data_IF_263162737396
#
_entry.id   IF_263162737396
#
_cell.length_a   1.000
_cell.length_b   1.000
_cell.length_c   1.000
_cell.angle_alpha   90.00
_cell.angle_beta   90.00
_cell.angle_gamma   90.00
#
_symmetry.space_group_name_H-M   'P 1'
#
loop_
_entity.id
_entity.type
_entity.pdbx_description
1 polymer ?
#
# COMPACT_ATOMS: atom_id res chain seq x y z
N UNK A 1 -0.69 75.38 17.05
CA UNK A 1 -2.17 75.42 15.96
C UNK A 1 -2.57 74.10 15.37
N UNK A 2 -3.59 73.92 16.37
CA UNK A 2 -4.78 73.93 16.17
C UNK A 2 -5.75 72.86 15.36
N UNK A 3 -6.29 72.17 15.45
CA UNK A 3 -7.51 71.79 15.31
C UNK A 3 -7.89 70.30 15.06
N UNK A 4 -8.69 69.56 16.16
CA UNK A 4 -10.17 69.33 16.47
C UNK A 4 -10.77 68.72 15.42
N UNK A 5 -10.72 67.74 15.99
CA UNK A 5 -12.47 67.12 16.09
C UNK A 5 -13.67 66.19 14.98
N UNK A 6 -13.46 65.07 14.94
CA UNK A 6 -15.02 65.16 15.58
C UNK A 6 -15.44 63.41 15.49
N UNK A 7 -15.87 63.56 16.86
CA UNK A 7 -17.07 62.26 17.47
C UNK A 7 -17.65 62.14 16.39
N UNK A 8 -18.19 60.42 15.96
CA UNK A 8 -19.53 60.35 15.28
C UNK A 8 -19.97 59.10 16.52
N UNK A 9 -20.76 59.37 17.06
CA UNK A 9 -21.96 58.54 18.38
C UNK A 9 -22.84 57.48 17.13
N UNK A 10 -22.50 56.42 17.18
CA UNK A 10 -23.65 55.67 16.60
C UNK A 10 -24.95 55.31 17.46
N UNK A 11 -25.96 55.64 17.23
CA UNK A 11 -26.64 54.92 18.06
C UNK A 11 -26.98 53.56 17.68
N UNK A 12 -26.99 52.52 18.63
CA UNK A 12 -27.27 51.41 18.27
C UNK A 12 -28.51 51.19 18.87
N UNK A 13 -29.55 51.22 18.49
CA UNK A 13 -30.98 50.44 18.47
C UNK A 13 -30.98 49.15 19.04
N UNK A 14 -31.28 48.79 20.16
CA UNK A 14 -31.56 47.31 21.36
C UNK A 14 -33.03 46.49 20.18
N UNK A 15 -33.12 46.02 19.57
CA UNK A 15 -34.14 45.08 19.08
C UNK A 15 -34.01 43.83 20.22
N UNK A 16 -34.53 43.81 21.07
CA UNK A 16 -34.86 42.92 22.12
C UNK A 16 -35.91 41.93 21.42
N UNK A 17 -35.71 40.76 20.56
CA UNK A 17 -36.70 39.32 19.97
C UNK A 17 -36.25 38.31 20.96
N UNK A 18 -37.16 38.16 21.45
CA UNK A 18 -37.75 37.11 22.58
C UNK A 18 -37.84 35.84 21.72
N UNK A 19 -36.74 35.18 21.37
CA UNK A 19 -37.11 33.81 20.65
C UNK A 19 -36.43 32.82 21.52
N UNK A 20 -37.64 32.33 21.80
CA UNK A 20 -37.66 30.87 22.65
C UNK A 20 -36.32 30.02 21.97
N UNK A 21 -35.09 29.75 22.19
CA UNK A 21 -34.69 28.77 22.23
C UNK A 21 -34.94 27.54 22.74
N UNK A 22 -35.45 26.49 21.73
CA UNK A 22 -35.96 25.40 21.44
C UNK A 22 -34.36 24.33 21.22
N UNK A 23 -34.18 24.05 22.46
CA UNK A 23 -33.02 23.69 22.02
C UNK A 23 -32.85 21.92 22.06
N UNK A 24 -33.11 21.92 20.34
CA UNK A 24 -33.62 20.12 20.07
C UNK A 24 -31.91 19.92 20.02
N UNK A 25 -31.53 19.05 20.76
CA UNK A 25 -30.51 18.15 20.68
C UNK A 25 -30.56 17.25 19.71
N UNK A 26 -29.74 17.97 18.95
CA UNK A 26 -28.99 17.32 17.77
C UNK A 26 -28.33 15.78 18.04
N UNK A 27 -28.67 14.76 18.45
CA UNK A 27 -27.82 13.50 18.55
C UNK A 27 -27.21 13.70 17.14
N UNK A 28 -25.63 13.69 17.41
CA UNK A 28 -25.15 14.04 16.23
C UNK A 28 -25.27 11.92 16.13
N UNK A 29 -26.03 11.82 15.42
CA UNK A 29 -26.19 9.99 14.97
C UNK A 29 -24.50 9.68 14.92
N UNK A 30 -23.57 9.53 15.71
CA UNK A 30 -22.43 8.56 15.40
C UNK A 30 -22.84 7.39 14.64
N UNK A 31 -22.48 7.83 13.69
CA UNK A 31 -22.31 5.85 12.94
C UNK A 31 -21.15 5.21 13.25
N UNK A 32 -21.89 4.05 14.40
CA UNK A 32 -21.42 3.28 14.81
C UNK A 32 -20.74 2.60 13.70
N UNK A 33 -19.38 2.57 13.26
CA UNK A 33 -19.27 1.98 11.94
C UNK A 33 -18.36 0.98 12.60
N UNK A 34 -18.32 0.21 13.81
CA UNK A 34 -17.80 -1.35 14.71
C UNK A 34 -18.13 -2.38 14.29
N UNK A 35 -17.76 -2.89 13.93
CA UNK A 35 -17.70 -4.76 13.58
C UNK A 35 -17.99 -5.27 14.64
N UNK A 36 -19.14 -5.51 14.77
CA UNK A 36 -19.61 -6.43 15.82
C UNK A 36 -19.01 -7.55 15.83
N UNK A 37 -17.43 -7.10 17.24
CA UNK A 37 -17.04 -8.63 18.23
C UNK A 37 -17.06 -8.92 18.82
N UNK A 38 -16.70 -10.79 18.80
CA UNK A 38 -17.36 -11.83 19.45
C UNK A 38 -16.50 -11.37 21.00
N UNK A 39 -17.07 -12.02 22.02
CA UNK A 39 -16.50 -11.21 23.64
C UNK A 39 -15.13 -12.34 23.43
N UNK A 40 -14.60 -13.54 22.61
CA UNK A 40 -12.96 -13.93 22.43
C UNK A 40 -12.38 -13.36 21.96
N UNK A 41 -12.64 -12.38 20.38
CA UNK A 41 -12.46 -11.10 19.95
C UNK A 41 -11.57 -9.83 20.89
N UNK A 42 -13.08 -9.36 21.74
CA UNK A 42 -12.79 -8.12 22.56
C UNK A 42 -11.96 -8.76 23.70
N UNK A 43 -11.64 -9.90 24.12
CA UNK A 43 -10.56 -10.58 25.00
C UNK A 43 -9.34 -10.34 24.80
N UNK A 44 -9.31 -10.96 23.58
CA UNK A 44 -8.06 -11.08 22.33
C UNK A 44 -7.37 -9.41 22.07
N UNK A 45 -8.26 -8.58 21.97
CA UNK A 45 -7.67 -7.15 21.67
C UNK A 45 -7.06 -6.74 22.80
N UNK A 46 -8.20 -6.76 24.39
CA UNK A 46 -7.28 -6.31 25.54
C UNK A 46 -6.74 -6.86 25.84
N UNK A 47 -5.92 -7.86 25.73
CA UNK A 47 -4.81 -8.82 25.89
C UNK A 47 -3.60 -8.36 25.05
N UNK A 48 -3.96 -8.10 24.16
CA UNK A 48 -2.99 -7.72 22.60
C UNK A 48 -3.11 -6.33 22.10
N UNK A 49 -3.58 -4.84 22.65
CA UNK A 49 -3.35 -4.13 22.78
C UNK A 49 -2.38 -3.24 21.22
N UNK A 50 -1.79 -3.94 21.23
CA UNK A 50 -0.81 -3.35 19.90
C UNK A 50 -0.12 -4.75 19.57
N UNK A 51 0.02 -5.07 17.98
CA UNK A 51 0.81 -5.74 17.55
C UNK A 51 1.37 -5.64 16.04
N UNK A 52 2.57 -6.65 16.03
CA UNK A 52 3.69 -5.90 15.01
C UNK A 52 3.66 -6.45 13.85
N UNK A 53 3.47 -5.23 13.25
CA UNK A 53 3.20 -5.38 11.17
C UNK A 53 3.96 -5.26 10.38
N UNK A 54 4.67 -6.71 9.68
CA UNK A 54 5.49 -6.52 8.51
C UNK A 54 5.05 -5.89 7.26
N UNK A 55 5.68 -4.90 6.34
CA UNK A 55 5.33 -4.55 5.09
C UNK A 55 6.18 -4.68 4.25
N UNK A 56 6.17 -4.42 2.76
CA UNK A 56 6.59 -3.83 2.30
C UNK A 56 7.12 -2.42 2.11
N UNK A 57 7.88 -2.02 2.14
CA UNK A 57 8.42 -0.75 2.20
C UNK A 57 8.74 0.32 1.04
N UNK A 58 8.65 -0.49 0.10
CA UNK A 58 9.01 -0.32 -1.51
C UNK A 58 7.93 -0.52 -2.76
N UNK A 59 6.68 -0.62 -1.97
CA UNK A 59 5.69 -1.27 -2.95
C UNK A 59 4.45 -0.23 -3.14
N UNK A 60 5.00 0.93 -3.03
CA UNK A 60 3.93 2.23 -3.61
C UNK A 60 3.42 1.93 -4.92
N UNK A 61 1.99 2.11 -4.98
CA UNK A 61 1.55 2.84 -4.38
C UNK A 61 0.23 1.86 -3.81
N UNK A 62 0.74 0.58 -2.92
CA UNK A 62 -0.28 0.07 -2.54
C UNK A 62 0.90 -0.08 -0.89
N UNK A 63 1.77 -0.02 -0.87
CA UNK A 63 2.07 0.13 0.57
C UNK A 63 3.67 0.92 0.82
N UNK A 64 4.14 1.35 1.55
CA UNK A 64 5.65 1.71 1.53
C UNK A 64 6.08 2.63 3.17
N UNK A 65 7.12 2.94 3.42
CA UNK A 65 7.65 3.89 4.30
C UNK A 65 7.78 5.27 3.01
N UNK A 66 7.98 6.39 3.86
CA UNK A 66 8.25 7.79 3.00
C UNK A 66 9.23 7.84 3.70
N UNK A 67 10.13 9.03 3.49
CA UNK A 67 12.03 9.34 3.74
C UNK A 67 11.69 9.57 5.49
N UNK A 68 10.53 10.07 5.66
CA UNK A 68 10.55 10.10 7.08
C UNK A 68 9.91 9.18 8.37
N UNK A 69 9.69 8.15 7.56
CA UNK A 69 9.64 6.67 8.38
C UNK A 69 8.03 6.55 8.61
N UNK A 70 6.77 7.43 7.86
CA UNK A 70 5.87 6.99 7.96
C UNK A 70 5.17 5.84 7.18
N UNK A 71 4.37 5.27 7.67
CA UNK A 71 3.65 3.84 6.82
C UNK A 71 2.63 4.86 5.73
N UNK A 72 2.42 4.36 4.57
CA UNK A 72 1.62 5.04 3.65
C UNK A 72 1.51 3.87 2.37
N UNK A 73 -0.29 4.34 1.49
CA UNK A 73 -0.34 3.60 0.36
C UNK A 73 -1.66 2.98 0.79
N UNK A 74 -2.55 2.47 -0.14
CA UNK A 74 -3.74 1.95 0.13
C UNK A 74 -3.57 0.80 1.05
N UNK A 75 -2.60 0.11 1.18
CA UNK A 75 -2.66 -0.76 2.11
C UNK A 75 -2.55 -0.14 3.33
N UNK A 76 -2.52 0.94 3.87
CA UNK A 76 -1.67 1.97 4.92
C UNK A 76 -3.13 2.08 5.16
N UNK A 77 -4.30 2.53 4.30
CA UNK A 77 -5.69 3.15 4.65
C UNK A 77 -6.53 2.39 5.39
N UNK A 78 -5.80 0.86 4.56
CA UNK A 78 -7.09 -0.59 4.79
C UNK A 78 -6.75 -0.61 6.29
N UNK A 79 -5.38 -0.79 6.90
CA UNK A 79 -4.75 -1.04 8.14
C UNK A 79 -5.27 0.00 9.54
N UNK A 80 -5.83 1.54 8.50
CA UNK A 80 -5.91 2.23 9.38
C UNK A 80 -7.30 2.01 9.77
N UNK A 81 -8.10 1.83 8.81
CA UNK A 81 -9.71 1.49 9.17
C UNK A 81 -9.84 0.29 10.22
N UNK A 82 -8.72 -0.57 9.88
CA UNK A 82 -8.95 -1.79 10.98
C UNK A 82 -8.82 -1.56 12.22
N UNK A 83 -7.92 -0.54 12.33
CA UNK A 83 -7.38 0.11 14.20
C UNK A 83 -8.50 0.92 14.14
N UNK A 84 -9.34 1.82 13.51
CA UNK A 84 -10.33 2.73 13.80
C UNK A 84 -11.77 1.49 14.48
N UNK A 85 -11.82 0.67 13.44
CA UNK A 85 -12.99 -0.17 13.85
C UNK A 85 -13.03 -1.39 15.12
N UNK A 86 -11.64 -1.98 15.24
CA UNK A 86 -11.57 -2.76 16.05
C UNK A 86 -10.64 -2.26 17.58
N UNK A 87 -9.96 -1.36 17.31
CA UNK A 87 -9.28 -0.98 18.44
C UNK A 87 -7.92 -1.39 18.61
N UNK A 88 -7.63 -2.29 17.79
CA UNK A 88 -6.12 -2.44 17.54
C UNK A 88 -5.62 -1.45 17.30
N UNK A 89 -4.23 -1.67 18.03
CA UNK A 89 -2.90 -0.57 17.36
C UNK A 89 -1.93 -1.35 16.43
N UNK A 90 -1.11 -1.14 15.51
CA UNK A 90 -0.17 -1.76 14.57
C UNK A 90 0.82 -1.07 14.89
N UNK A 91 1.64 -1.27 15.58
CA UNK A 91 3.22 -0.84 15.05
C UNK A 91 4.28 -1.46 13.58
N UNK A 92 4.49 -0.67 13.31
CA UNK A 92 5.10 -1.08 12.11
C UNK A 92 6.86 -1.37 11.99
N UNK A 93 6.88 -2.57 11.42
CA UNK A 93 8.65 -3.33 11.69
C UNK A 93 9.29 -2.42 10.72
N UNK A 94 10.51 -1.83 10.60
CA UNK A 94 10.68 -0.91 9.98
C UNK A 94 12.11 -2.12 9.52
N UNK A 95 11.79 -2.27 7.89
CA UNK A 95 12.95 -3.30 6.82
C UNK A 95 13.64 -2.28 6.06
N UNK A 96 14.33 -2.71 5.22
CA UNK A 96 15.17 -1.88 4.20
C UNK A 96 14.76 -2.89 2.75
N UNK A 97 14.11 -3.35 2.72
CA UNK A 97 12.89 -4.48 1.66
C UNK A 97 12.33 -5.34 2.39
N UNK A 98 10.97 -6.12 1.06
CA UNK A 98 10.70 -7.36 1.27
C UNK A 98 11.39 -8.30 1.65
N UNK A 99 12.18 -8.77 0.94
CA UNK A 99 12.80 -9.80 1.57
C UNK A 99 13.17 -9.84 3.02
N UNK A 100 13.79 -9.06 3.44
CA UNK A 100 14.07 -8.34 4.78
C UNK A 100 12.78 -9.09 5.83
N UNK A 101 11.40 -8.18 5.75
CA UNK A 101 10.18 -8.22 6.16
C UNK A 101 9.92 -9.58 5.59
N UNK A 102 9.65 -10.09 4.52
CA UNK A 102 9.44 -11.31 4.64
C UNK A 102 9.91 -12.74 5.64
N UNK A 103 11.18 -12.46 5.62
CA UNK A 103 12.13 -13.64 6.38
C UNK A 103 11.32 -13.37 7.97
N UNK A 104 11.20 -11.78 8.72
CA UNK A 104 10.95 -11.70 9.75
C UNK A 104 9.59 -12.40 10.11
N UNK A 105 8.58 -12.65 9.17
CA UNK A 105 7.25 -12.65 9.40
C UNK A 105 6.88 -14.27 9.40
N UNK A 106 8.03 -15.02 8.64
CA UNK A 106 8.73 -16.68 8.08
C UNK A 106 8.72 -17.03 9.64
N UNK A 107 9.79 -16.18 10.43
CA UNK A 107 10.49 -16.53 11.45
C UNK A 107 9.22 -16.17 13.28
N UNK A 108 8.49 -15.81 12.51
CA UNK A 108 7.07 -15.18 13.40
C UNK A 108 7.91 -14.09 14.18
N UNK A 109 8.33 -13.01 14.14
CA UNK A 109 8.75 -11.62 14.45
C UNK A 109 8.04 -10.81 14.17
N UNK A 110 6.66 -10.90 13.47
CA UNK A 110 5.74 -10.08 13.23
C UNK A 110 4.67 -10.92 13.63
N UNK A 111 3.33 -10.41 13.98
CA UNK A 111 2.35 -10.76 14.51
C UNK A 111 1.16 -10.96 13.19
N UNK A 112 1.91 -10.07 12.45
CA UNK A 112 0.83 -9.62 11.08
C UNK A 112 1.73 -9.27 9.95
N UNK A 113 1.47 -10.19 8.61
CA UNK A 113 2.37 -9.54 7.72
C UNK A 113 1.05 -8.93 6.28
N UNK A 114 1.27 -7.11 5.72
CA UNK A 114 0.46 -6.89 4.94
C UNK A 114 0.93 -7.28 3.46
N UNK A 115 -0.03 -7.08 2.81
CA UNK A 115 0.07 -7.14 1.17
C UNK A 115 0.41 -8.41 1.13
N UNK A 116 0.35 -9.10 0.97
CA UNK A 116 1.00 -10.84 0.99
C UNK A 116 0.23 -10.99 0.08
N UNK A 117 0.42 -11.79 -1.23
CA UNK A 117 0.15 -12.86 -2.19
C UNK A 117 0.34 -13.92 -1.47
N UNK A 118 -1.14 -14.80 -2.43
CA UNK A 118 -1.10 -16.39 -1.38
C UNK A 118 -0.01 -17.04 -2.21
N UNK A 119 0.52 -17.92 -1.90
CA UNK A 119 1.14 -19.00 -2.02
C UNK A 119 1.03 -20.17 -1.36
N UNK A 120 1.55 -21.39 -2.08
CA UNK A 120 1.23 -22.93 -1.05
C UNK A 120 2.40 -22.47 0.06
N UNK A 121 3.39 -21.78 -0.08
CA UNK A 121 4.46 -22.09 0.46
C UNK A 121 4.57 -21.13 1.06
N UNK A 122 3.76 -19.99 1.07
CA UNK A 122 3.64 -19.12 1.96
C UNK A 122 2.43 -19.22 3.46
N UNK A 123 1.74 -20.11 2.76
CA UNK A 123 0.37 -20.86 3.90
C UNK A 123 1.04 -22.07 5.11
N UNK A 124 2.31 -22.47 4.92
CA UNK A 124 2.98 -23.19 5.74
C UNK A 124 3.82 -22.26 6.94
N UNK A 125 3.59 -20.86 6.89
CA UNK A 125 3.99 -20.40 8.07
C UNK A 125 3.16 -19.22 8.28
N UNK A 126 2.14 -18.67 7.53
CA UNK A 126 1.54 -17.45 8.14
C UNK A 126 0.05 -18.22 7.72
N UNK A 127 -1.03 -17.51 8.27
CA UNK A 127 -2.85 -17.90 7.51
C UNK A 127 -3.04 -16.48 7.21
N UNK A 128 -3.30 -17.08 6.13
CA UNK A 128 -3.85 -16.01 5.18
C UNK A 128 -5.67 -15.33 4.97
N UNK A 129 -5.72 -14.25 5.47
CA UNK A 129 -7.44 -13.50 4.87
C UNK A 129 -7.75 -13.94 3.56
N UNK A 130 -9.07 -14.17 3.50
CA UNK A 130 -9.86 -13.78 1.87
C UNK A 130 -8.35 -12.36 1.20
N UNK A 131 -8.89 -12.61 -0.01
CA UNK A 131 -8.17 -11.96 -0.76
C UNK A 131 -8.86 -10.42 -1.06
N UNK A 132 -8.76 -9.51 -0.50
CA UNK A 132 -8.72 -8.27 -0.24
C UNK A 132 -8.42 -7.11 -1.64
N UNK A 133 -7.46 -7.09 -2.62
CA UNK A 133 -6.93 -6.88 -3.76
C UNK A 133 -6.50 -8.04 -4.77
N UNK A 134 -7.27 -7.58 -6.06
CA UNK A 134 -7.21 -8.76 -6.86
C UNK A 134 -6.91 -7.86 -8.42
N UNK A 135 -5.58 -8.05 -8.64
CA UNK A 135 -5.26 -7.23 -10.40
C UNK A 135 -4.20 -8.11 -10.99
N UNK A 136 -4.46 -7.85 -12.26
CA UNK A 136 -3.48 -8.79 -13.65
C UNK A 136 -1.84 -8.22 -12.90
N UNK A 137 -1.30 -8.80 -13.19
CA UNK A 137 0.38 -8.75 -13.36
C UNK A 137 0.26 -8.41 -15.01
N UNK A 138 1.23 -7.46 -15.26
CA UNK A 138 1.78 -6.81 -16.99
C UNK A 138 3.03 -7.06 -17.16
N UNK A 139 3.59 -7.07 -18.24
CA UNK A 139 5.05 -7.17 -17.99
C UNK A 139 5.36 -5.77 -18.54
N UNK A 140 6.30 -5.53 -18.51
CA UNK A 140 7.33 -3.65 -18.65
C UNK A 140 8.61 -4.40 -19.76
N UNK A 141 8.75 -3.65 -21.08
CA UNK A 141 9.44 -4.01 -21.91
C UNK A 141 9.88 -2.50 -22.48
N UNK A 142 11.22 -2.92 -22.84
CA UNK A 142 11.73 -1.43 -23.69
C UNK A 142 10.52 -1.32 -24.76
N UNK A 143 10.55 -0.10 -25.42
CA UNK A 143 9.00 -0.06 -26.37
C UNK A 143 10.06 -0.73 -28.02
N UNK A 144 11.14 -1.17 -27.80
CA UNK A 144 11.49 -1.71 -29.53
C UNK A 144 11.23 -2.95 -29.50
N UNK A 145 10.99 -4.10 -28.50
CA UNK A 145 11.06 -4.90 -27.55
C UNK A 145 9.27 -5.76 -28.52
N UNK A 146 9.97 -6.99 -29.11
CA UNK A 146 9.04 -7.57 -29.56
C UNK A 146 8.30 -8.89 -28.42
N UNK A 147 9.03 -8.69 -27.29
CA UNK A 147 8.14 -9.63 -26.21
C UNK A 147 6.93 -9.45 -25.82
N UNK A 148 6.17 -9.99 -25.96
CA UNK A 148 4.80 -9.71 -25.57
C UNK A 148 3.83 -10.68 -24.29
N UNK A 149 4.48 -11.94 -24.05
CA UNK A 149 4.21 -13.06 -22.87
C UNK A 149 4.96 -13.19 -22.47
N UNK A 150 4.88 -14.28 -21.07
CA UNK A 150 6.39 -15.09 -20.17
C UNK A 150 6.56 -16.13 -21.71
N UNK A 151 6.12 -16.21 -22.09
CA UNK A 151 6.82 -17.29 -23.18
C UNK A 151 7.48 -16.83 -24.09
N UNK A 152 7.46 -15.61 -24.35
CA UNK A 152 8.76 -14.99 -25.48
C UNK A 152 9.93 -14.44 -24.42
N UNK A 153 9.57 -14.86 -23.19
CA UNK A 153 11.20 -14.63 -22.35
C UNK A 153 11.44 -15.47 -21.89
N UNK A 154 11.83 -17.18 -22.96
CA UNK A 154 12.02 -18.13 -22.75
C UNK A 154 13.90 -17.53 -23.50
N UNK A 155 14.98 -18.20 -22.46
CA UNK A 155 16.37 -17.62 -22.38
C UNK A 155 16.35 -16.58 -22.70
N UNK A 156 15.50 -15.42 -22.44
CA UNK A 156 15.91 -14.44 -21.61
C UNK A 156 15.56 -13.75 -20.61
N UNK A 157 16.11 -12.75 -20.48
CA UNK A 157 16.29 -11.77 -18.61
C UNK A 157 14.92 -11.20 -18.28
N UNK A 158 14.56 -11.18 -17.37
CA UNK A 158 13.62 -11.07 -16.50
C UNK A 158 13.81 -10.22 -14.92
N UNK A 159 13.81 -8.83 -14.61
CA UNK A 159 14.20 -8.44 -13.52
C UNK A 159 12.73 -8.90 -12.56
N UNK A 160 13.06 -9.18 -12.03
CA UNK A 160 12.09 -9.22 -10.68
C UNK A 160 12.54 -9.09 -8.99
N UNK A 161 11.50 -8.53 -8.10
CA UNK A 161 11.62 -8.27 -6.71
C UNK A 161 12.10 -9.92 -6.10
N UNK A 162 12.97 -10.01 -5.35
CA UNK A 162 13.50 -11.60 -4.88
C UNK A 162 12.78 -11.51 -4.04
N UNK A 163 11.92 -13.05 -3.59
CA UNK A 163 10.88 -13.21 -2.83
C UNK A 163 9.48 -12.89 -3.23
N UNK A 164 9.34 -12.18 -3.95
CA UNK A 164 7.85 -11.93 -4.67
C UNK A 164 7.12 -13.22 -5.19
N UNK A 165 5.71 -13.32 -4.55
CA UNK A 165 4.90 -14.51 -5.06
C UNK A 165 5.27 -14.53 -6.77
N UNK A 166 5.34 -13.98 -7.68
CA UNK A 166 6.31 -13.94 -9.31
C UNK A 166 7.12 -15.05 -9.28
N UNK A 167 7.90 -14.43 -8.18
CA UNK A 167 9.37 -15.38 -8.55
C UNK A 167 9.35 -16.80 -7.86
N UNK A 168 8.67 -16.58 -7.05
CA UNK A 168 7.78 -18.59 -6.76
C UNK A 168 7.40 -19.27 -7.93
N UNK A 169 6.34 -18.61 -8.22
CA UNK A 169 5.41 -18.90 -9.54
C UNK A 169 5.96 -19.27 -10.67
N UNK A 170 6.69 -17.76 -11.12
CA UNK A 170 7.52 -18.45 -12.24
C UNK A 170 9.34 -19.67 -12.11
N UNK A 171 9.56 -19.80 -10.72
CA UNK A 171 10.55 -21.15 -10.92
C UNK A 171 10.16 -22.21 -11.32
N UNK A 172 8.46 -22.60 -10.89
CA UNK A 172 8.10 -23.58 -11.12
C UNK A 172 7.97 -24.06 -12.66
N UNK A 173 6.68 -23.25 -13.17
CA UNK A 173 6.20 -22.55 -14.24
C UNK A 173 7.20 -22.62 -15.82
N UNK A 174 8.11 -21.74 -15.39
CA UNK A 174 8.87 -20.75 -16.57
C UNK A 174 10.36 -20.70 -15.97
N UNK A 175 11.34 -22.55 -15.66
CA UNK A 175 12.37 -22.38 -15.03
C UNK A 175 13.54 -21.55 -16.25
N UNK A 176 12.70 -21.96 -17.95
CA UNK A 176 13.54 -21.32 -18.77
C UNK A 176 14.22 -19.70 -18.75
N UNK A 177 13.39 -18.78 -18.11
CA UNK A 177 13.62 -17.65 -18.25
C UNK A 177 14.73 -17.32 -17.07
N UNK A 178 15.42 -16.39 -17.14
CA UNK A 178 16.61 -15.90 -16.41
C UNK A 178 15.93 -14.69 -15.41
N UNK A 179 16.61 -15.37 -14.45
CA UNK A 179 15.75 -13.97 -13.28
C UNK A 179 16.64 -13.06 -12.68
N UNK A 180 16.48 -12.20 -13.20
CA UNK A 180 18.00 -10.66 -12.70
C UNK A 180 16.75 -10.24 -11.57
N UNK A 181 17.43 -10.20 -10.19
CA UNK A 181 16.63 -9.92 -8.94
C UNK A 181 17.51 -8.28 -8.73
N UNK A 182 15.85 -7.64 -8.26
CA UNK A 182 15.71 -6.61 -8.17
C UNK A 182 15.44 -6.32 -6.42
N UNK A 183 15.81 -4.77 -6.04
CA UNK A 183 15.77 -4.80 -4.50
C UNK A 183 13.92 -4.18 -4.20
N UNK A 184 14.12 -3.50 -5.25
CA UNK A 184 12.23 -3.31 -5.78
C UNK A 184 11.84 -3.18 -6.80
N UNK A 185 10.64 -2.29 -7.31
CA UNK A 185 10.21 -2.31 -8.78
C UNK A 185 11.02 -1.21 -9.36
N UNK A 186 11.54 -0.60 -8.92
CA UNK A 186 12.04 1.24 -9.60
C UNK A 186 13.36 0.59 -9.99
N UNK A 187 14.51 -0.24 -9.12
CA UNK A 187 15.60 -0.84 -9.54
C UNK A 187 15.04 -2.19 -10.65
N UNK A 188 13.78 -2.94 -10.75
CA UNK A 188 13.69 -3.80 -11.69
C UNK A 188 13.24 -2.92 -13.14
N UNK A 189 12.50 -1.41 -12.99
CA UNK A 189 12.42 -1.03 -14.26
C UNK A 189 13.95 -0.38 -15.00
N UNK A 190 14.61 -0.11 -13.41
CA UNK A 190 16.13 0.69 -13.97
C UNK A 190 16.71 -0.53 -14.77
N UNK A 191 16.82 -1.70 -14.14
CA UNK A 191 17.48 -2.86 -15.11
C UNK A 191 16.77 -2.85 -16.36
N UNK A 192 15.73 -3.08 -16.69
CA UNK A 192 15.10 -2.77 -17.96
C UNK A 192 15.56 -2.18 -19.12
N UNK A 193 15.47 -0.78 -18.57
CA UNK A 193 15.60 0.69 -19.47
C UNK A 193 17.53 0.75 -19.89
N UNK A 194 18.38 -0.24 -19.04
CA UNK A 194 19.50 0.31 -18.63
C UNK A 194 20.13 -1.28 -19.86
N UNK A 195 19.08 -2.05 -19.95
CA UNK A 195 19.25 -3.37 -21.05
C UNK A 195 19.78 -4.71 -20.24
N UNK A 196 19.38 -4.40 -18.80
CA UNK A 196 20.37 -5.28 -17.98
C UNK A 196 19.62 -6.43 -17.88
N UNK A 197 18.21 -6.29 -18.15
CA UNK A 197 16.87 -6.91 -18.61
C UNK A 197 16.32 -6.85 -19.63
N UNK A 198 15.41 -7.85 -20.18
CA UNK A 198 14.51 -8.01 -20.88
C UNK A 198 13.26 -7.47 -21.06
N UNK A 199 12.88 -7.87 -19.41
CA UNK A 199 11.24 -7.58 -19.40
C UNK A 199 11.15 -6.89 -17.75
N UNK A 200 10.18 -6.60 -17.00
CA UNK A 200 10.14 -6.62 -15.94
C UNK A 200 8.81 -6.68 -15.45
N UNK A 201 8.02 -7.94 -14.46
CA UNK A 201 6.85 -7.92 -14.01
C UNK A 201 6.60 -7.87 -12.64
N UNK A 202 5.17 -6.94 -13.01
CA UNK A 202 4.52 -6.69 -11.42
C UNK A 202 2.79 -6.45 -12.05
N UNK A 203 1.81 -6.15 -10.75
CA UNK A 203 0.73 -5.60 -10.75
C UNK A 203 0.57 -4.50 -11.73
N UNK A 204 -0.41 -4.24 -12.34
CA UNK A 204 -0.44 -3.52 -13.39
C UNK A 204 -0.72 -1.88 -12.91
N UNK A 205 -1.61 -1.86 -11.63
CA UNK A 205 -1.24 -0.88 -11.28
C UNK A 205 -0.64 0.00 -10.69
N UNK A 206 1.02 -0.85 -10.35
CA UNK A 206 1.68 -0.07 -10.28
C UNK A 206 2.92 0.19 -11.14
N UNK A 207 2.71 -0.69 -12.11
CA UNK A 207 3.71 -0.66 -13.65
C UNK A 207 3.53 0.76 -14.21
N UNK A 208 1.86 0.84 -14.17
CA UNK A 208 1.26 2.18 -14.50
C UNK A 208 1.58 3.23 -13.94
N UNK A 209 1.68 3.15 -12.58
CA UNK A 209 1.67 4.24 -11.55
C UNK A 209 3.28 4.99 -11.49
N UNK A 210 4.29 3.94 -11.76
CA UNK A 210 5.61 3.99 -11.98
C UNK A 210 5.88 4.39 -13.29
N UNK A 211 5.15 4.30 -14.61
CA UNK A 211 5.92 4.69 -15.52
C UNK A 211 5.16 6.24 -16.10
N UNK A 212 4.19 6.36 -15.18
CA UNK A 212 3.23 7.82 -15.22
C UNK A 212 4.23 9.23 -14.69
N UNK A 213 5.47 8.45 -13.64
CA UNK A 213 6.43 8.98 -13.14
C UNK A 213 7.48 9.92 -14.00
N UNK A 214 7.49 9.38 -15.16
CA UNK A 214 7.78 9.81 -16.54
C UNK A 214 9.97 9.27 -16.03
N UNK A 215 10.17 8.75 -15.34
CA UNK A 215 11.42 8.30 -14.92
C UNK A 215 11.84 7.72 -16.04
N UNK A 216 11.15 6.35 -16.58
CA UNK A 216 11.51 5.37 -17.33
C UNK A 216 11.11 5.45 -19.35
N UNK A 217 12.28 6.85 -19.28
CA UNK A 217 11.74 6.88 -20.66
C UNK A 217 12.11 5.56 -22.01
N UNK A 218 11.20 5.17 -22.94
CA UNK A 218 11.59 4.24 -23.47
C UNK A 218 10.62 2.66 -23.44
N UNK A 219 9.63 2.85 -21.76
CA UNK A 219 9.61 1.50 -21.26
C UNK A 219 8.09 1.50 -21.96
N UNK A 220 7.41 0.15 -22.06
CA UNK A 220 6.18 0.22 -22.56
C UNK A 220 5.32 -0.93 -21.25
N UNK A 221 4.51 -1.17 -21.43
CA UNK A 221 3.06 -2.22 -20.45
C UNK A 221 2.99 -2.82 -21.72
N UNK A 222 3.15 -4.28 -21.92
CA UNK A 222 2.83 -5.51 -23.07
C UNK A 222 2.11 -6.31 -22.29
N UNK A 223 0.94 -6.98 -22.66
CA UNK A 223 0.23 -8.27 -22.17
C UNK A 223 -0.10 -8.40 -20.53
N UNK A 224 -0.51 -9.54 -20.29
CA UNK A 224 -1.25 -9.91 -19.16
C UNK A 224 -0.39 -11.11 -18.70
N UNK A 225 0.82 -11.23 -17.31
CA UNK A 225 1.22 -12.65 -17.29
C UNK A 225 0.50 -13.61 -17.03
N UNK A 226 -0.65 -13.33 -16.78
CA UNK A 226 -1.73 -14.66 -16.52
C UNK A 226 -1.78 -14.72 -14.65
#
# INVERSE_FOLDING_TARGET
MSRITASRAVLICAVTVFGALLAGTLKAGGHESGIALTEPEKAFIRNNPTLTLCIDPNWLPYEGLTADGRYVGLIAEYMLEIQTRTGLAFEVVKTANWEESWKLAEAGDCDLISGLNRTRERERYVSLTEDYINEPSVLVVGSASSVRTLNDLHGKRLAIVQGYSLDEKLGMDHPQIQRVYANDLDDALAKVAAGDADAAVDSKFIMESLLARGDYGGLKIVGESG
#
